data_IF_735760440793
#
_entry.id   IF_735760440793
#
_cell.length_a   1.000
_cell.length_b   1.000
_cell.length_c   1.000
_cell.angle_alpha   90.00
_cell.angle_beta   90.00
_cell.angle_gamma   90.00
#
_symmetry.space_group_name_H-M   'P 1'
#
loop_
_entity.id
_entity.type
_entity.pdbx_description
1 polymer ?
#
# COMPACT_ATOMS: atom_id res chain seq x y z
N UNK A 1 -27.23 -7.49 -5.76
CA UNK A 1 -25.55 -7.15 -4.83
C UNK A 1 -24.52 -6.91 -5.19
N UNK A 2 -24.09 -6.07 -5.98
CA UNK A 2 -22.44 -5.84 -6.58
C UNK A 2 -21.73 -5.90 -5.88
N UNK A 3 -21.03 -6.96 -5.76
CA UNK A 3 -19.72 -7.06 -4.46
C UNK A 3 -18.98 -5.69 -4.56
N UNK A 4 -18.14 -5.52 -3.87
CA UNK A 4 -17.02 -4.37 -3.84
C UNK A 4 -15.97 -4.84 -5.10
N UNK A 5 -15.46 -4.29 -5.80
CA UNK A 5 -14.00 -5.30 -6.60
C UNK A 5 -12.78 -5.33 -6.27
N UNK A 6 -12.68 -6.61 -6.63
CA UNK A 6 -11.69 -7.50 -5.60
C UNK A 6 -10.37 -7.50 -6.24
N UNK A 7 -10.58 -7.21 -8.09
CA UNK A 7 -9.27 -7.34 -8.68
C UNK A 7 -8.87 -5.40 -9.47
N UNK A 8 -7.94 -5.66 -8.78
CA UNK A 8 -7.80 -3.86 -9.71
C UNK A 8 -6.32 -4.00 -9.99
N UNK A 9 -6.10 -3.26 -10.76
CA UNK A 9 -5.10 -2.92 -11.88
C UNK A 9 -4.37 -1.51 -11.59
N UNK A 10 -2.58 -1.78 -12.04
CA UNK A 10 -1.88 -0.41 -11.89
C UNK A 10 -1.50 -0.75 -13.09
N UNK A 11 -1.75 1.04 -13.87
CA UNK A 11 -1.61 1.33 -15.19
C UNK A 11 0.37 0.63 -15.54
N UNK A 12 0.68 0.62 -16.95
CA UNK A 12 2.11 -0.13 -17.38
C UNK A 12 3.20 0.65 -16.79
N UNK A 13 2.60 2.17 -17.04
CA UNK A 13 3.74 2.92 -17.14
C UNK A 13 3.97 3.93 -15.40
N UNK A 14 3.08 3.24 -14.68
CA UNK A 14 2.87 4.04 -12.77
C UNK A 14 3.93 2.60 -12.24
N UNK A 15 5.11 3.02 -11.50
CA UNK A 15 5.50 2.38 -10.57
C UNK A 15 5.07 2.12 -9.93
N UNK A 16 4.93 0.40 -9.96
CA UNK A 16 4.38 -0.63 -9.67
C UNK A 16 3.99 -0.27 -7.73
N UNK A 17 5.39 -0.74 -7.45
CA UNK A 17 5.68 -1.05 -5.65
C UNK A 17 4.92 0.24 -5.10
N UNK A 18 5.64 1.78 -5.44
CA UNK A 18 5.26 3.20 -4.79
C UNK A 18 3.21 3.13 -5.27
N UNK A 19 3.20 2.99 -6.06
CA UNK A 19 1.13 3.05 -6.57
C UNK A 19 0.59 2.18 -5.89
N UNK A 20 0.91 0.97 -5.16
CA UNK A 20 0.40 -0.12 -4.48
C UNK A 20 0.78 0.56 -3.09
N UNK A 21 2.02 0.83 -2.30
CA UNK A 21 2.03 1.54 -1.57
C UNK A 21 1.14 2.57 -0.72
N UNK A 22 0.99 3.58 -1.56
CA UNK A 22 -0.12 4.72 -1.54
C UNK A 22 -1.42 4.26 -1.53
N UNK A 23 -1.63 3.72 -2.59
CA UNK A 23 -3.15 3.32 -2.69
C UNK A 23 -3.77 2.54 -1.45
N UNK A 24 -2.59 1.51 -0.80
CA UNK A 24 -3.04 1.01 0.46
C UNK A 24 -3.25 1.78 1.67
N UNK A 25 -1.82 3.17 1.57
CA UNK A 25 -2.17 3.79 2.87
C UNK A 25 -3.27 5.02 2.55
N UNK A 26 -3.67 5.02 1.45
CA UNK A 26 -5.07 6.22 1.13
C UNK A 26 -6.10 5.45 1.50
N UNK A 27 -6.15 4.26 1.71
CA UNK A 27 -7.26 3.45 1.72
C UNK A 27 -8.55 3.23 1.00
N UNK A 28 -7.36 3.20 -0.43
CA UNK A 28 -8.19 2.66 -1.76
C UNK A 28 -8.39 1.11 -2.16
N UNK A 29 -7.78 0.36 -1.19
CA UNK A 29 -7.77 -1.28 -1.71
C UNK A 29 -8.93 -1.83 -0.40
N UNK A 30 -8.67 -1.77 0.73
CA UNK A 30 -9.47 -2.19 1.69
C UNK A 30 -10.14 -1.25 2.01
N UNK A 31 -11.47 -1.68 2.14
CA UNK A 31 -12.52 -0.88 3.21
C UNK A 31 -12.47 -1.09 4.09
N UNK A 32 -12.54 0.31 4.91
CA UNK A 32 -12.46 0.20 5.66
C UNK A 32 -11.27 0.72 6.84
N UNK A 33 -9.86 0.30 5.45
CA UNK A 33 -8.75 0.52 5.98
C UNK A 33 -8.04 1.86 5.52
N UNK A 34 -7.27 2.44 6.66
CA UNK A 34 -6.45 3.63 5.61
C UNK A 34 -5.86 3.89 6.75
N UNK A 35 -4.18 4.59 6.19
CA UNK A 35 -3.46 4.94 7.43
C UNK A 35 -3.37 6.40 7.74
N UNK A 36 -3.19 7.04 8.86
CA UNK A 36 -3.84 8.19 9.41
C UNK A 36 -2.91 8.96 10.02
N UNK A 37 -1.86 8.20 10.20
CA UNK A 37 -0.40 8.63 10.90
C UNK A 37 -0.10 7.52 12.48
N UNK A 38 -1.38 6.78 12.76
CA UNK A 38 -1.12 5.76 13.80
C UNK A 38 0.47 4.35 13.33
N UNK A 39 1.00 4.98 14.44
CA UNK A 39 2.52 3.97 13.76
C UNK A 39 2.26 2.08 13.33
N UNK A 40 1.11 1.52 14.30
CA UNK A 40 0.60 0.16 14.58
C UNK A 40 -0.65 -0.07 13.48
N UNK A 41 -0.94 0.85 12.40
CA UNK A 41 -2.30 0.83 11.74
C UNK A 41 -1.42 -0.33 10.27
N UNK A 42 -0.61 0.10 9.71
CA UNK A 42 0.10 -1.29 8.76
C UNK A 42 -0.06 -2.43 9.69
N UNK A 43 0.37 -2.87 10.64
CA UNK A 43 -0.34 -4.35 11.00
C UNK A 43 -1.41 -4.68 10.99
N UNK A 44 -2.63 -4.43 10.87
CA UNK A 44 -3.52 -4.58 10.84
C UNK A 44 -3.70 -5.07 8.75
N UNK A 45 -2.81 -4.79 7.98
CA UNK A 45 -2.50 -5.19 6.95
C UNK A 45 -1.81 -6.37 6.76
N UNK A 46 -2.21 -7.46 5.82
CA UNK A 46 -0.97 -8.35 5.28
C UNK A 46 -1.26 -8.50 4.09
N UNK A 47 -0.25 -8.34 3.09
CA UNK A 47 0.53 -8.06 1.70
C UNK A 47 0.58 -9.58 1.32
N UNK A 48 0.37 -10.21 0.95
CA UNK A 48 1.43 -11.59 -0.29
C UNK A 48 1.79 -11.09 -1.69
N UNK A 49 2.89 -11.35 -1.90
CA UNK A 49 3.98 -10.76 -2.83
C UNK A 49 4.54 -12.08 -2.92
N UNK A 50 5.00 -12.33 -4.52
CA UNK A 50 5.25 -13.67 -4.99
C UNK A 50 6.48 -13.92 -4.84
N UNK A 51 7.52 -12.69 -4.35
CA UNK A 51 9.06 -13.01 -3.78
C UNK A 51 9.23 -12.77 -2.80
N UNK A 52 10.40 -13.24 -1.96
CA UNK A 52 10.59 -12.06 -0.72
C UNK A 52 11.94 -10.60 -1.38
N UNK A 53 12.06 -10.42 -2.36
CA UNK A 53 12.56 -9.70 -3.00
C UNK A 53 11.52 -8.22 -3.09
N UNK A 54 10.49 -8.55 -3.33
CA UNK A 54 9.10 -8.13 -4.22
C UNK A 54 9.05 -7.54 -2.30
N UNK A 55 8.85 -8.41 -1.39
CA UNK A 55 8.18 -7.90 0.05
C UNK A 55 9.30 -6.95 0.53
N UNK A 56 10.56 -7.34 0.35
CA UNK A 56 12.26 -6.35 0.87
C UNK A 56 11.85 -4.82 -0.05
N UNK A 57 11.31 -4.78 -1.20
CA UNK A 57 11.23 -3.45 -1.81
C UNK A 57 10.16 -2.78 -2.04
N UNK A 58 9.30 -3.44 -1.07
CA UNK A 58 7.54 -2.79 -0.80
C UNK A 58 7.61 -2.23 0.38
N UNK A 59 8.60 -2.85 1.25
CA UNK A 59 8.98 -2.02 2.44
C UNK A 59 9.62 -0.88 2.61
N UNK A 60 10.75 -1.08 1.20
CA UNK A 60 11.35 0.19 1.03
C UNK A 60 10.56 1.33 0.45
N UNK A 61 9.57 0.89 -0.17
CA UNK A 61 8.57 2.32 -0.87
C UNK A 61 7.88 2.38 0.56
N UNK A 62 7.63 1.95 1.53
CA UNK A 62 6.59 2.27 2.24
C UNK A 62 7.52 3.48 3.43
N UNK A 63 8.64 3.18 3.93
CA UNK A 63 9.78 3.75 4.62
C UNK A 63 9.98 5.37 4.12
N UNK A 64 10.12 4.93 2.20
CA UNK A 64 10.24 6.25 1.42
C UNK A 64 9.45 7.74 1.66
N UNK A 65 7.96 6.79 1.51
CA UNK A 65 7.19 7.43 1.43
C UNK A 65 6.15 8.06 3.00
N UNK A 66 6.27 7.02 4.00
CA UNK A 66 6.26 8.05 5.18
C UNK A 66 7.55 8.64 5.85
N UNK A 67 8.42 8.21 5.29
CA UNK A 67 9.70 9.26 5.58
C UNK A 67 9.35 10.23 4.91
N UNK A 68 8.84 10.98 3.91
CA UNK A 68 8.76 11.76 3.44
C UNK A 68 7.24 12.74 3.55
N UNK A 69 6.14 12.13 4.53
CA UNK A 69 4.97 12.31 5.07
C UNK A 69 5.52 13.13 6.44
N UNK A 70 6.49 12.68 6.48
CA UNK A 70 6.90 12.66 8.23
C UNK A 70 7.45 14.30 8.40
N UNK A 71 8.41 14.79 7.23
CA UNK A 71 9.19 15.54 7.32
C UNK A 71 8.54 17.10 6.71
N UNK A 72 6.85 17.25 7.16
CA UNK A 72 6.31 18.36 6.31
C UNK A 72 5.17 18.92 7.58
#
# INVERSE_FOLDING_TARGET
>A
MSGARRVLSIPPGAPFLPTLAEALLDGRLIPGFRFDGEPLALADATIYVPTRRAARALRGAFVDILGQRSAI
#
